data_IF_948575191575
#
_entry.id   IF_948575191575
#
_cell.length_a   1.000
_cell.length_b   1.000
_cell.length_c   1.000
_cell.angle_alpha   90.00
_cell.angle_beta   90.00
_cell.angle_gamma   90.00
#
_symmetry.space_group_name_H-M   'P 1'
#
loop_
_entity.id
_entity.type
_entity.pdbx_description
1 polymer ?
#
# COMPACT_ATOMS: atom_id res chain seq x y z
N UNK A 1 7.59 -11.37 -20.11
CA UNK A 1 6.52 -10.25 -19.81
C UNK A 1 6.21 -9.72 -21.50
N UNK A 2 5.17 -10.11 -22.17
CA UNK A 2 4.87 -9.71 -23.49
C UNK A 2 4.54 -7.78 -23.53
N UNK A 3 4.76 -7.50 -24.49
CA UNK A 3 4.57 -5.73 -24.54
C UNK A 3 2.96 -6.07 -24.21
N UNK A 4 1.81 -6.52 -24.66
CA UNK A 4 0.71 -6.31 -24.15
C UNK A 4 0.15 -6.34 -22.54
N UNK A 5 1.07 -7.01 -21.93
CA UNK A 5 1.07 -7.14 -20.67
C UNK A 5 1.54 -6.12 -19.76
N UNK A 6 2.43 -5.64 -20.25
CA UNK A 6 2.98 -4.61 -20.16
C UNK A 6 2.19 -2.75 -20.12
N UNK A 7 1.64 -3.20 -21.47
CA UNK A 7 0.93 -2.00 -21.49
C UNK A 7 -0.28 -1.69 -20.54
N UNK A 8 -0.90 -3.01 -20.24
CA UNK A 8 -2.18 -3.26 -19.26
C UNK A 8 -1.48 -3.00 -17.58
N UNK A 9 -0.48 -3.28 -17.70
CA UNK A 9 -0.08 -3.01 -16.16
C UNK A 9 0.27 -1.32 -15.84
N UNK A 10 0.93 -0.51 -17.14
CA UNK A 10 1.03 1.05 -16.92
C UNK A 10 -0.44 1.39 -17.48
N UNK A 11 -1.21 0.65 -17.91
CA UNK A 11 -2.51 1.61 -18.22
C UNK A 11 -3.09 1.30 -16.50
N UNK A 12 -3.32 0.37 -16.10
CA UNK A 12 -3.66 0.55 -14.35
C UNK A 12 -2.87 1.27 -13.32
N UNK A 13 -1.52 1.17 -13.70
CA UNK A 13 -0.79 2.22 -12.94
C UNK A 13 -1.38 3.95 -13.35
N UNK A 14 -1.79 4.41 -14.61
CA UNK A 14 -2.07 5.64 -14.45
C UNK A 14 -3.45 5.76 -14.51
N UNK A 15 -4.66 4.61 -14.48
CA UNK A 15 -5.89 4.73 -13.91
C UNK A 15 -6.26 5.26 -12.38
N UNK A 16 -5.50 4.45 -11.88
CA UNK A 16 -4.83 4.36 -10.28
C UNK A 16 -4.65 5.94 -10.13
N UNK A 17 -3.68 6.01 -10.61
CA UNK A 17 -2.95 7.58 -10.29
C UNK A 17 -4.23 8.60 -10.44
N UNK A 18 -5.10 8.77 -11.69
CA UNK A 18 -6.16 9.62 -12.25
C UNK A 18 -7.27 9.35 -11.02
N UNK A 19 -7.23 8.17 -10.38
CA UNK A 19 -8.50 8.07 -9.72
C UNK A 19 -8.37 8.80 -7.95
N UNK A 20 -6.66 8.65 -7.50
CA UNK A 20 -6.30 9.27 -6.58
C UNK A 20 -6.00 10.90 -6.65
N UNK A 21 -5.82 11.29 -7.75
CA UNK A 21 -5.95 12.81 -7.93
C UNK A 21 -7.19 13.38 -8.33
N UNK A 22 -8.43 13.03 -8.93
CA UNK A 22 -9.22 13.26 -8.64
C UNK A 22 -10.11 12.86 -7.35
N UNK A 23 -10.21 12.45 -6.63
CA UNK A 23 -10.45 11.66 -5.13
C UNK A 23 -9.95 13.22 -4.42
N UNK A 24 -8.41 13.54 -4.83
CA UNK A 24 -7.96 15.14 -3.92
C UNK A 24 -8.34 15.98 -4.72
N UNK A 25 -8.52 16.42 -5.83
CA UNK A 25 -9.65 17.30 -6.19
C UNK A 25 -10.61 17.69 -6.12
N UNK A 26 -11.36 16.67 -6.00
CA UNK A 26 -12.89 16.49 -5.39
C UNK A 26 -12.69 17.20 -3.93
N UNK A 27 -12.31 16.72 -3.24
CA UNK A 27 -11.74 17.11 -1.61
C UNK A 27 -11.40 18.66 -1.53
N UNK A 28 -10.27 19.03 -2.08
CA UNK A 28 -10.23 20.49 -2.57
C UNK A 28 -11.12 21.37 -2.76
N UNK A 29 -12.09 20.99 -3.81
CA UNK A 29 -13.14 21.53 -4.40
C UNK A 29 -14.74 21.63 -3.65
N UNK A 30 -14.51 21.01 -2.58
CA UNK A 30 -15.58 20.93 -1.46
C UNK A 30 -14.59 21.76 -0.10
N UNK A 31 -13.68 21.65 -0.05
CA UNK A 31 -13.32 22.12 1.57
C UNK A 31 -12.09 23.20 1.25
N UNK A 32 -11.74 23.08 -0.09
CA UNK A 32 -10.82 24.49 -0.02
C UNK A 32 -9.32 23.51 0.20
N UNK A 33 -8.64 24.46 -0.43
CA UNK A 33 -7.18 23.89 -0.31
C UNK A 33 -6.27 24.51 1.16
N UNK A 34 -7.13 24.94 2.04
CA UNK A 34 -6.78 25.20 3.56
C UNK A 34 -6.18 23.88 4.29
N UNK A 35 -6.24 23.86 5.86
CA UNK A 35 -6.23 22.85 6.66
C UNK A 35 -6.99 21.83 6.94
N UNK A 36 -8.12 22.18 6.48
CA UNK A 36 -9.17 21.29 6.68
C UNK A 36 -9.26 20.54 5.22
N UNK A 37 -9.02 20.64 4.46
CA UNK A 37 -8.88 20.34 2.94
C UNK A 37 -7.78 19.51 3.02
N UNK A 38 -6.62 19.94 3.00
CA UNK A 38 -5.19 19.09 3.50
C UNK A 38 -5.58 17.81 3.84
N UNK A 39 -5.88 18.33 5.63
CA UNK A 39 -6.01 16.85 6.66
C UNK A 39 -7.39 15.88 5.87
N UNK A 40 -8.25 16.29 5.18
CA UNK A 40 -8.99 15.32 4.81
C UNK A 40 -8.74 14.30 3.35
N UNK A 41 -7.87 15.08 2.84
CA UNK A 41 -6.83 14.80 1.12
C UNK A 41 -5.67 13.94 1.74
N UNK A 42 -5.24 13.76 2.79
CA UNK A 42 -4.50 13.02 3.93
C UNK A 42 -4.90 12.09 3.92
N UNK A 43 -6.42 11.74 4.24
CA UNK A 43 -6.81 10.67 5.23
C UNK A 43 -7.75 9.98 4.20
N UNK A 44 -8.39 10.90 2.87
CA UNK A 44 -8.64 10.02 1.52
C UNK A 44 -7.36 9.15 1.22
N UNK A 45 -6.27 9.66 0.44
CA UNK A 45 -5.27 9.06 -0.11
C UNK A 45 -4.59 8.02 1.14
N UNK A 46 -4.55 7.92 2.14
CA UNK A 46 -4.60 6.92 3.65
C UNK A 46 -5.14 5.47 3.16
N UNK A 47 -6.67 6.29 2.86
CA UNK A 47 -6.97 5.04 2.54
C UNK A 47 -7.66 4.02 1.45
N UNK A 48 -6.90 5.11 0.29
CA UNK A 48 -7.01 4.49 -1.14
C UNK A 48 -5.60 3.45 -0.94
N UNK A 49 -4.61 4.10 -0.68
CA UNK A 49 -3.44 3.48 -0.47
C UNK A 49 -3.32 2.43 0.15
N UNK A 50 -4.63 2.06 1.41
CA UNK A 50 -4.31 0.73 1.37
C UNK A 50 -5.44 -0.54 1.00
N UNK A 51 -6.35 0.50 0.92
CA UNK A 51 -7.05 -0.83 -0.36
C UNK A 51 -6.29 -1.21 -1.35
N UNK A 52 -5.71 -0.51 -2.20
CA UNK A 52 -3.77 -1.08 -2.82
C UNK A 52 -3.46 -1.64 -2.66
N UNK A 53 -2.49 -1.89 -1.35
CA UNK A 53 -1.66 -2.10 -0.60
C UNK A 53 -2.47 -3.65 -0.27
N UNK A 54 -3.69 -3.82 0.24
CA UNK A 54 -4.22 -5.18 0.68
C UNK A 54 -4.52 -5.33 -0.83
N UNK A 55 -4.77 -5.08 -2.07
CA UNK A 55 -4.98 -6.10 -3.05
C UNK A 55 -3.62 -6.86 -3.40
N UNK A 56 -2.20 -5.69 -3.40
CA UNK A 56 -1.73 -6.60 -3.42
C UNK A 56 -0.63 -7.30 -2.43
N UNK A 57 -1.08 -7.07 -1.33
CA UNK A 57 -0.47 -7.79 -0.18
C UNK A 57 -1.31 -9.64 -0.54
N UNK A 58 -2.33 -9.53 -0.50
CA UNK A 58 -3.10 -11.00 -0.34
C UNK A 58 -3.27 -11.83 -1.49
N UNK A 59 -2.77 -11.42 -3.07
CA UNK A 59 -3.04 -11.88 -4.11
C UNK A 59 -2.45 -13.03 -4.20
N UNK A 60 -1.04 -13.18 -3.70
CA UNK A 60 -0.56 -14.62 -3.94
C UNK A 60 -0.95 -15.42 -2.94
N UNK A 61 -1.75 -15.20 -1.98
CA UNK A 61 -2.57 -16.34 -0.83
C UNK A 61 -3.89 -16.65 -1.39
N UNK A 62 -4.98 -15.43 -1.80
CA UNK A 62 -6.20 -15.34 -2.28
C UNK A 62 -5.90 -16.66 -3.86
N UNK A 63 -4.78 -16.47 -4.98
CA UNK A 63 -4.55 -16.95 -5.84
C UNK A 63 -4.16 -18.86 -5.32
N UNK A 64 -3.33 -19.25 -3.72
CA UNK A 64 -3.28 -20.09 -3.81
C UNK A 64 -4.33 -20.67 -3.05
N UNK A 65 -5.28 -20.31 -2.14
CA UNK A 65 -6.35 -20.55 -0.99
C UNK A 65 -7.46 -20.88 -2.37
N UNK A 66 -7.97 -19.37 -2.75
CA UNK A 66 -9.22 -19.60 -3.53
C UNK A 66 -8.92 -18.95 -4.63
N UNK A 67 -8.81 -20.31 -5.57
CA UNK A 67 -8.74 -19.75 -7.32
C UNK A 67 -9.55 -19.79 -7.59
N UNK A 68 -9.87 -18.04 -7.73
CA UNK A 68 -11.06 -17.85 -8.98
C UNK A 68 -10.40 -16.77 -10.15
N UNK A 69 -11.36 -16.43 -11.26
CA UNK A 69 -10.87 -15.46 -12.17
C UNK A 69 -9.86 -13.84 -11.36
N UNK A 70 -10.96 -13.54 -9.99
CA UNK A 70 -10.34 -12.52 -9.53
C UNK A 70 -9.00 -12.41 -8.68
N UNK A 71 -8.96 -13.84 -7.84
CA UNK A 71 -7.35 -14.06 -7.48
C UNK A 71 -6.60 -14.32 -8.72
N UNK A 72 -6.61 -14.78 -9.60
CA UNK A 72 -5.75 -14.93 -11.05
C UNK A 72 -5.47 -13.83 -11.17
N UNK A 73 -6.12 -12.73 -11.80
CA UNK A 73 -6.26 -11.60 -11.98
C UNK A 73 -5.18 -10.56 -10.94
N UNK A 74 -5.75 -10.52 -9.85
CA UNK A 74 -4.84 -10.06 -8.83
C UNK A 74 -3.68 -10.21 -8.64
N UNK A 75 -3.27 -11.88 -8.84
CA UNK A 75 -1.61 -12.29 -9.17
C UNK A 75 -1.07 -11.82 -10.45
N UNK A 76 -1.68 -11.92 -11.18
CA UNK A 76 -1.24 -11.08 -12.37
C UNK A 76 -1.10 -9.82 -12.13
N UNK A 77 -1.48 -9.06 -11.67
CA UNK A 77 -1.31 -7.67 -11.19
C UNK A 77 -0.52 -7.09 -10.28
N UNK A 78 -0.34 -7.67 -9.71
CA UNK A 78 0.10 -7.53 -8.21
C UNK A 78 1.30 -6.37 -8.14
N UNK A 79 2.25 -6.53 -9.12
CA UNK A 79 3.24 -5.83 -9.61
C UNK A 79 2.34 -4.00 -9.96
N UNK A 80 1.88 -4.21 -10.44
CA UNK A 80 1.21 -2.87 -11.04
C UNK A 80 0.03 -2.18 -10.18
N UNK A 81 -0.20 -3.19 -8.99
CA UNK A 81 -0.80 -2.93 -7.83
C UNK A 81 -0.41 -2.44 -6.57
N UNK A 82 1.03 -2.50 -6.49
CA UNK A 82 2.10 -2.38 -5.57
C UNK A 82 2.59 -0.98 -6.42
N UNK A 83 3.01 -0.82 -7.60
CA UNK A 83 3.21 0.47 -8.08
C UNK A 83 2.16 1.46 -7.66
N UNK A 84 0.86 1.36 -7.95
CA UNK A 84 -0.24 2.24 -7.61
C UNK A 84 -0.27 2.13 -6.36
N UNK A 85 0.20 1.57 -5.12
CA UNK A 85 0.24 1.62 -4.21
C UNK A 85 1.24 2.81 -3.82
N UNK A 86 2.41 2.90 -4.47
CA UNK A 86 3.19 3.54 -4.31
C UNK A 86 3.51 4.92 -4.48
N UNK A 87 2.59 5.22 -5.70
CA UNK A 87 2.00 6.64 -6.78
C UNK A 87 0.85 7.02 -5.62
N UNK A 88 -0.04 5.98 -5.27
CA UNK A 88 -0.83 6.71 -4.20
C UNK A 88 -0.40 6.94 -2.82
N UNK A 89 0.73 6.74 -2.12
CA UNK A 89 1.50 6.85 -0.82
C UNK A 89 2.66 8.16 -1.59
N UNK A 90 2.80 8.57 -2.38
CA UNK A 90 3.70 9.66 -3.23
C UNK A 90 2.54 10.80 -2.52
N UNK A 91 1.51 10.87 -3.87
CA UNK A 91 0.63 11.46 -3.13
C UNK A 91 0.08 12.35 -2.10
N UNK A 92 0.24 11.16 -1.24
CA UNK A 92 -0.07 10.81 0.28
C UNK A 92 0.99 12.04 1.09
N UNK A 93 2.43 11.85 0.72
CA UNK A 93 3.51 12.27 1.42
C UNK A 93 3.16 13.85 0.77
N UNK A 94 3.35 13.86 -0.42
CA UNK A 94 3.05 15.26 -0.76
C UNK A 94 1.88 15.96 -0.15
N UNK A 95 1.22 15.46 0.18
CA UNK A 95 0.11 16.52 0.77
C UNK A 95 0.40 17.24 2.47
N UNK A 96 1.12 15.54 3.49
CA UNK A 96 2.08 15.83 4.52
C UNK A 96 2.66 17.24 4.74
N UNK A 97 3.99 17.07 3.29
CA UNK A 97 4.60 18.04 3.14
C UNK A 97 4.08 19.03 3.19
N UNK A 98 2.71 19.54 1.96
CA UNK A 98 2.09 21.09 2.23
C UNK A 98 1.52 21.19 3.59
N UNK A 99 1.12 20.33 3.94
CA UNK A 99 0.46 20.11 5.29
C UNK A 99 1.76 21.16 6.42
N UNK A 100 2.63 19.95 6.44
CA UNK A 100 3.68 20.73 7.40
C UNK A 100 4.23 22.23 7.25
N UNK A 101 4.65 22.65 5.89
CA UNK A 101 4.68 23.54 5.33
C UNK A 101 4.03 24.75 5.65
N UNK A 102 2.60 25.01 5.39
CA UNK A 102 1.57 26.11 5.66
C UNK A 102 1.61 26.00 7.15
N UNK A 103 0.86 24.62 7.76
CA UNK A 103 0.45 24.76 9.27
C UNK A 103 1.14 23.81 10.29
N UNK A 104 2.51 24.23 10.10
CA UNK A 104 3.47 23.82 11.17
C UNK A 104 3.09 23.40 12.45
N UNK A 105 2.70 24.50 13.45
CA UNK A 105 2.29 23.81 14.46
C UNK A 105 1.27 23.05 14.84
N UNK A 106 0.13 23.37 14.31
CA UNK A 106 -1.31 22.62 13.85
C UNK A 106 -0.84 20.95 14.00
N UNK A 107 0.21 20.93 12.74
CA UNK A 107 1.01 19.84 12.51
C UNK A 107 1.69 18.80 13.57
N UNK A 108 2.80 19.79 14.21
CA UNK A 108 3.52 19.42 15.04
C UNK A 108 2.22 19.03 16.39
N UNK A 109 1.50 19.48 16.44
CA UNK A 109 0.67 19.29 18.05
C UNK A 109 -0.09 18.18 17.67
N UNK A 110 -0.28 17.72 16.34
CA UNK A 110 -1.47 16.85 15.94
C UNK A 110 -0.99 14.96 16.30
N UNK A 111 1.02 14.97 15.69
CA UNK A 111 1.36 13.98 14.98
C UNK A 111 2.37 13.39 16.05
N UNK A 112 2.16 11.79 16.10
CA UNK A 112 3.23 12.09 17.33
C UNK A 112 4.65 11.42 16.77
N UNK A 113 5.45 11.75 17.69
CA UNK A 113 6.82 11.19 16.57
C UNK A 113 7.15 10.10 16.41
N UNK A 114 6.68 9.01 17.45
CA UNK A 114 6.73 7.62 16.62
C UNK A 114 6.01 7.55 15.22
N UNK A 115 4.69 7.92 14.70
CA UNK A 115 4.02 8.03 13.55
C UNK A 115 5.16 8.82 12.83
N UNK A 116 5.72 9.84 13.49
CA UNK A 116 6.53 10.34 12.15
C UNK A 116 8.00 9.49 11.62
N UNK A 117 8.60 8.82 12.70
CA UNK A 117 9.50 7.63 12.28
C UNK A 117 8.95 6.73 11.71
N UNK A 118 7.80 6.15 12.12
CA UNK A 118 7.31 4.75 11.37
C UNK A 118 7.20 5.22 10.52
N UNK A 119 6.26 6.14 10.04
CA UNK A 119 5.33 6.65 8.51
C UNK A 119 6.83 7.16 7.95
N UNK A 120 7.85 7.85 8.10
CA UNK A 120 9.15 7.65 7.31
C UNK A 120 9.79 6.72 6.59
N UNK A 121 10.20 5.66 7.61
CA UNK A 121 10.73 4.98 7.40
C UNK A 121 9.78 3.93 6.88
N UNK A 122 8.04 3.91 6.52
CA UNK A 122 7.60 3.14 5.62
C UNK A 122 7.82 3.85 4.30
N UNK A 123 7.47 5.51 4.09
CA UNK A 123 8.20 6.03 2.61
C UNK A 123 9.14 5.52 1.92
N UNK A 124 10.77 5.59 2.93
CA UNK A 124 11.90 4.74 2.63
C UNK A 124 11.65 3.49 1.66
N UNK A 125 11.35 2.72 2.67
CA UNK A 125 10.80 1.51 2.21
C UNK A 125 9.66 0.98 1.11
N UNK A 126 9.29 2.39 0.90
CA UNK A 126 8.13 2.18 -0.33
C UNK A 126 9.20 2.60 -1.51
N UNK A 127 9.70 3.73 -1.36
CA UNK A 127 10.84 4.11 -2.44
C UNK A 127 11.73 2.74 -3.18
N UNK A 128 12.03 2.60 -2.36
CA UNK A 128 13.08 1.41 -2.45
C UNK A 128 12.22 0.39 -3.01
N UNK A 129 11.28 -0.38 -2.77
CA UNK A 129 10.18 -1.30 -3.28
C UNK A 129 9.96 -0.90 -4.55
N UNK A 130 9.61 0.58 -4.92
CA UNK A 130 9.02 0.96 -6.34
C UNK A 130 10.27 0.82 -6.87
N UNK A 131 11.44 1.58 -6.86
CA UNK A 131 12.72 1.74 -7.53
C UNK A 131 13.08 0.27 -8.16
N UNK A 132 13.11 -0.67 -6.97
CA UNK A 132 13.06 -2.40 -7.59
C UNK A 132 12.12 -3.31 -7.73
N UNK A 133 10.76 -2.26 -8.65
CA UNK A 133 10.11 -3.19 -8.94
C UNK A 133 9.88 -3.04 -10.51
N UNK A 134 11.49 -2.55 -11.42
CA UNK A 134 11.66 -2.82 -12.54
C UNK A 134 12.40 -4.07 -12.92
N UNK A 135 12.47 -4.19 -13.95
CA UNK A 135 13.34 -5.60 -14.46
C UNK A 135 14.72 -5.14 -14.59
N UNK A 136 14.93 -4.10 -14.67
CA UNK A 136 16.48 -3.79 -14.78
C UNK A 136 17.05 -3.07 -12.88
N UNK A 137 16.18 -2.38 -12.58
CA UNK A 137 16.85 -1.98 -11.06
C UNK A 137 16.83 -3.74 -10.32
N UNK A 138 15.40 -4.63 -10.37
CA UNK A 138 15.26 -5.65 -9.58
C UNK A 138 16.57 -6.78 -9.86
N UNK A 139 17.46 -6.86 -11.28
CA UNK A 139 18.49 -7.37 -11.55
C UNK A 139 19.36 -6.64 -10.95
N UNK A 140 19.89 -5.77 -10.69
CA UNK A 140 20.88 -4.97 -10.21
C UNK A 140 20.75 -5.55 -8.54
N UNK A 141 20.13 -5.81 -8.14
CA UNK A 141 19.69 -6.29 -6.45
C UNK A 141 19.54 -7.71 -6.30
N UNK A 142 20.14 -8.14 -7.38
CA UNK A 142 19.40 -9.74 -7.01
C UNK A 142 18.39 -10.56 -6.47
N UNK A 143 18.11 -11.84 -7.03
CA UNK A 143 16.72 -12.33 -6.60
C UNK A 143 16.77 -12.55 -5.05
N UNK A 144 17.88 -12.64 -4.18
CA UNK A 144 17.89 -12.50 -3.02
C UNK A 144 17.15 -11.79 -1.75
N UNK A 145 18.18 -10.43 -2.36
CA UNK A 145 17.73 -8.96 -1.65
C UNK A 145 16.55 -8.62 -2.15
N UNK A 146 16.28 -8.92 -3.50
CA UNK A 146 15.15 -8.26 -3.66
C UNK A 146 13.68 -8.92 -2.77
N UNK A 147 13.81 -10.34 -2.77
CA UNK A 147 13.03 -11.08 -1.86
C UNK A 147 12.77 -10.02 -0.71
N UNK A 148 14.03 -10.32 -0.21
CA UNK A 148 14.14 -10.05 1.29
C UNK A 148 13.75 -8.41 1.73
N UNK A 149 14.31 -7.04 0.52
CA UNK A 149 13.18 -6.22 0.99
C UNK A 149 11.77 -5.99 0.45
N UNK A 150 11.62 -7.13 -0.23
CA UNK A 150 9.69 -6.87 -0.30
C UNK A 150 8.95 -7.58 0.20
N UNK A 151 10.11 -8.86 1.04
CA UNK A 151 9.13 -9.83 2.03
C UNK A 151 9.23 -8.23 3.11
N UNK A 152 10.48 -7.72 3.87
CA UNK A 152 10.24 -7.36 5.02
C UNK A 152 9.23 -5.96 4.94
N UNK A 153 9.63 -5.18 3.35
CA UNK A 153 8.32 -3.78 3.59
C UNK A 153 7.43 -4.09 3.46
N UNK A 154 6.56 -5.17 2.59
CA UNK A 154 5.21 -5.46 2.83
C UNK A 154 4.58 -5.87 4.61
N UNK A 155 5.76 -6.11 5.28
CA UNK A 155 5.44 -6.54 6.57
C UNK A 155 5.61 -5.87 7.24
N UNK A 156 6.41 -4.45 7.30
CA UNK A 156 6.58 -3.65 8.15
C UNK A 156 5.35 -2.27 7.80
N UNK A 157 4.98 -2.39 6.36
CA UNK A 157 3.94 -1.62 5.74
C UNK A 157 3.01 -1.76 6.93
N UNK A 158 2.20 -3.48 6.58
CA UNK A 158 1.15 -4.08 7.38
C UNK A 158 1.08 -3.26 8.98
N UNK A 159 2.62 -3.59 9.77
CA UNK A 159 2.93 -2.71 10.65
C UNK A 159 2.39 -1.35 10.82
N UNK A 160 3.30 -0.95 9.88
CA UNK A 160 2.68 0.87 10.37
C UNK A 160 0.99 1.21 9.81
N UNK A 161 0.62 0.36 8.94
CA UNK A 161 -1.20 0.25 8.92
C UNK A 161 -1.93 -0.57 10.21
N UNK A 162 -1.42 -1.11 10.55
CA UNK A 162 -2.38 -1.49 11.72
C UNK A 162 -2.18 -0.71 12.83
N UNK A 163 -1.26 -0.01 13.46
CA UNK A 163 -1.03 0.77 14.31
C UNK A 163 -1.51 2.63 13.91
N UNK A 164 -1.53 2.35 12.44
CA UNK A 164 -2.10 3.64 12.35
C UNK A 164 -3.84 3.65 12.74
N UNK A 165 -4.08 2.42 12.47
CA UNK A 165 -5.78 2.40 11.84
C UNK A 165 -6.14 1.47 13.79
N UNK A 166 -5.65 1.01 13.90
CA UNK A 166 -6.30 0.17 15.78
C UNK A 166 -6.39 1.40 16.71
N UNK A 167 -6.13 2.64 16.78
CA UNK A 167 -6.39 3.65 17.69
C UNK A 167 -7.89 4.16 17.46
N UNK A 168 -8.22 4.31 16.24
CA UNK A 168 -9.34 4.70 15.88
C UNK A 168 -10.38 3.40 15.24
N UNK A 169 -10.66 2.04 15.68
CA UNK A 169 -11.54 1.65 15.53
C UNK A 169 -12.83 1.88 16.11
N UNK A 170 -12.71 2.38 16.80
CA UNK A 170 -14.43 3.39 17.26
C UNK A 170 -15.54 3.61 16.28
N UNK A 171 -14.62 4.46 15.31
CA UNK A 171 -15.38 4.78 13.82
C UNK A 171 -15.27 3.31 13.11
N UNK A 172 -16.27 3.42 12.60
CA UNK A 172 -17.06 2.43 10.97
C UNK A 172 -16.07 2.26 9.98
N UNK A 173 -15.20 3.09 9.65
CA UNK A 173 -14.52 2.70 8.47
C UNK A 173 -12.99 2.53 8.99
N UNK A 174 -13.05 3.21 10.03
CA UNK A 174 -11.68 2.63 10.58
C UNK A 174 -11.77 0.57 10.89
N UNK A 175 -12.71 0.35 11.59
CA UNK A 175 -12.80 -0.74 12.03
C UNK A 175 -12.73 -1.61 10.92
N UNK A 176 -13.49 -1.72 9.67
CA UNK A 176 -13.18 -1.88 8.83
C UNK A 176 -12.45 -2.72 8.36
N UNK A 177 -11.13 -1.27 8.05
CA UNK A 177 -9.77 -1.42 7.46
C UNK A 177 -9.08 -1.92 7.89
N UNK A 178 -9.55 -2.09 9.62
CA UNK A 178 -8.48 -3.09 10.10
C UNK A 178 -8.50 -4.02 10.47
N UNK A 179 -10.25 -4.30 10.59
CA UNK A 179 -10.63 -6.07 10.18
C UNK A 179 -9.55 -6.44 8.79
N UNK A 180 -10.10 -5.61 7.63
CA UNK A 180 -9.41 -6.46 6.71
C UNK A 180 -8.21 -7.00 6.52
N UNK A 181 -7.33 -5.60 7.52
CA UNK A 181 -5.72 -5.94 7.30
C UNK A 181 -5.61 -7.59 8.19
N UNK A 182 -6.28 -7.63 9.65
CA UNK A 182 -6.29 -8.78 10.13
C UNK A 182 -6.77 -9.59 9.04
N UNK A 183 -7.30 -9.82 8.27
CA UNK A 183 -7.77 -11.00 7.75
C UNK A 183 -6.92 -11.35 6.32
N UNK A 184 -6.28 -10.06 5.93
CA UNK A 184 -5.17 -10.19 4.91
C UNK A 184 -4.04 -11.01 5.51
N UNK A 185 -3.65 -10.44 6.99
CA UNK A 185 -3.25 -11.14 7.21
C UNK A 185 -2.92 -12.43 7.27
N UNK A 186 -4.34 -13.01 7.89
CA UNK A 186 -4.64 -14.71 8.28
C UNK A 186 -4.47 -15.59 7.27
N UNK A 187 -4.82 -15.09 6.12
CA UNK A 187 -4.70 -15.48 4.56
C UNK A 187 -3.28 -16.07 4.03
N UNK A 188 -2.35 -14.56 4.27
CA UNK A 188 -1.07 -15.14 3.97
C UNK A 188 -0.48 -15.87 5.06
N UNK A 189 -1.09 -16.03 6.26
CA UNK A 189 -0.46 -16.89 7.29
C UNK A 189 -1.19 -18.52 7.16
N UNK A 190 -2.06 -18.92 6.23
CA UNK A 190 -2.61 -19.73 6.48
C UNK A 190 -2.19 -20.59 4.68
N UNK A 191 -2.25 -19.53 3.87
CA UNK A 191 -1.65 -19.82 2.58
C UNK A 191 -0.16 -20.50 3.06
N UNK A 192 0.92 -19.94 3.70
CA UNK A 192 2.21 -19.95 3.79
C UNK A 192 2.49 -21.19 4.74
N UNK A 193 1.52 -21.98 5.64
CA UNK A 193 1.42 -22.62 6.77
C UNK A 193 1.19 -23.83 5.64
N UNK A 194 0.04 -23.80 4.89
CA UNK A 194 -0.20 -25.11 3.77
C UNK A 194 0.76 -25.13 2.73
N UNK A 195 2.24 -24.29 2.49
CA UNK A 195 2.86 -24.33 1.24
C UNK A 195 3.92 -25.06 2.48
N UNK A 196 3.96 -24.83 3.33
CA UNK A 196 5.53 -25.70 3.95
C UNK A 196 5.24 -26.64 4.74
N UNK A 197 3.73 -27.32 4.60
CA UNK A 197 3.43 -28.59 5.08
C UNK A 197 3.49 -29.37 3.59
N UNK A 198 3.00 -29.20 2.74
CA UNK A 198 2.60 -29.78 0.87
C UNK A 198 4.24 -30.09 0.84
N UNK A 199 5.25 -28.98 0.98
CA UNK A 199 7.28 -29.50 0.98
C UNK A 199 7.37 -30.16 1.67
N UNK A 200 6.81 -30.49 2.91
CA UNK A 200 7.17 -31.83 4.00
C UNK A 200 6.35 -32.92 3.62
N UNK A 201 5.79 -33.38 3.13
CA UNK A 201 5.11 -34.51 2.20
C UNK A 201 5.37 -35.07 1.18
N UNK A 202 6.19 -34.03 0.36
CA UNK A 202 7.37 -34.62 -0.72
C UNK A 202 8.65 -35.05 -0.75
N UNK A 203 9.53 -34.72 0.85
CA UNK A 203 10.55 -35.25 1.23
C UNK A 203 10.65 -36.44 2.06
#
# INVERSE_FOLDING_TARGET
MTRKQRFADWALVGCSAVVVLLLVAAVFALLGVGEPGLRSGIRVTARTSVALFLAAFVASACAALLPSPISKWLLRNRRALGVSFAVSMGVHGALIVALWQTHRESFLASVAPATLLGGGAGFVLIALMAATSFDRTAALLGRRAWKVLHTVGMYYLWVVFAFSYMPRVHAPPYALLFALLLLALGLRLVATVRRLRRRRQLR
#
